data_IF_102653359821
#
_entry.id   IF_102653359821
#
_cell.length_a   1.000
_cell.length_b   1.000
_cell.length_c   1.000
_cell.angle_alpha   90.00
_cell.angle_beta   90.00
_cell.angle_gamma   90.00
#
_symmetry.space_group_name_H-M   'P 1'
#
loop_
_entity.id
_entity.type
_entity.pdbx_description
1 polymer ?
#
# COMPACT_ATOMS: atom_id res chain seq x y z
N UNK A 1 62.41 26.59 53.30
CA UNK A 1 62.05 25.33 53.86
C UNK A 1 60.89 25.15 55.24
N UNK A 2 60.23 24.57 55.13
CA UNK A 2 58.36 24.30 55.67
C UNK A 2 57.68 24.84 54.55
N UNK A 3 55.95 24.40 54.63
CA UNK A 3 55.66 23.30 54.90
C UNK A 3 53.91 23.39 54.93
N UNK A 4 53.27 22.53 54.59
CA UNK A 4 51.36 22.63 54.92
C UNK A 4 50.84 22.62 53.69
N UNK A 5 49.72 21.39 53.52
CA UNK A 5 48.73 20.89 54.19
C UNK A 5 47.47 21.61 53.70
N UNK A 6 46.56 20.76 53.27
CA UNK A 6 44.77 20.41 53.04
C UNK A 6 43.95 20.93 53.36
N UNK A 7 43.11 21.50 53.00
CA UNK A 7 41.62 21.37 53.73
C UNK A 7 40.61 21.68 52.15
N UNK A 8 40.16 20.54 51.62
CA UNK A 8 38.02 20.38 51.89
C UNK A 8 37.92 21.36 52.41
N UNK A 9 36.85 21.79 51.51
CA UNK A 9 35.34 21.36 51.33
C UNK A 9 33.89 21.92 50.34
N UNK A 10 33.36 21.68 49.40
CA UNK A 10 32.14 22.04 49.01
C UNK A 10 31.34 21.79 47.92
N UNK A 11 30.42 21.68 48.05
CA UNK A 11 29.35 20.60 47.16
C UNK A 11 28.35 21.65 46.73
N UNK A 12 28.00 21.82 45.00
CA UNK A 12 26.78 21.45 44.52
C UNK A 12 26.77 20.83 43.24
N UNK A 13 26.45 20.22 43.07
CA UNK A 13 26.16 19.67 41.56
C UNK A 13 25.27 20.47 40.55
N UNK A 14 25.71 20.40 39.34
CA UNK A 14 25.02 21.25 38.43
C UNK A 14 24.02 20.58 37.77
N UNK A 15 22.85 20.87 37.82
CA UNK A 15 21.58 20.06 37.18
C UNK A 15 21.46 20.38 36.03
N UNK A 16 21.76 19.25 35.13
CA UNK A 16 21.21 19.79 33.75
C UNK A 16 19.93 19.49 33.59
N UNK A 17 19.01 20.32 32.98
CA UNK A 17 18.03 20.17 32.81
C UNK A 17 17.53 18.98 31.65
N UNK A 18 16.72 17.54 32.45
CA UNK A 18 16.68 16.62 31.07
C UNK A 18 15.49 17.23 30.34
N UNK A 19 15.52 17.81 28.99
CA UNK A 19 14.58 17.73 28.46
C UNK A 19 14.18 16.06 27.90
N UNK A 20 13.09 15.84 28.99
CA UNK A 20 12.23 14.64 28.11
C UNK A 20 11.46 15.24 27.03
N UNK A 21 11.78 15.03 26.28
CA UNK A 21 10.98 14.99 24.62
C UNK A 21 10.10 14.35 24.68
N UNK A 22 8.43 14.94 25.38
CA UNK A 22 7.28 14.11 25.06
C UNK A 22 7.11 13.76 24.02
N UNK A 23 6.84 12.49 23.26
CA UNK A 23 6.67 11.99 22.08
C UNK A 23 4.97 12.31 22.54
N UNK A 24 4.56 13.27 20.63
CA UNK A 24 3.28 13.62 20.66
C UNK A 24 2.22 12.55 21.14
N UNK A 25 1.73 12.33 21.83
CA UNK A 25 0.30 11.51 22.26
C UNK A 25 -0.69 11.79 21.34
N UNK A 26 -0.49 10.33 20.53
CA UNK A 26 -1.65 10.11 19.68
C UNK A 26 -3.30 10.31 20.08
N UNK A 27 -3.82 10.90 19.84
CA UNK A 27 -5.38 11.27 20.25
C UNK A 27 -5.89 10.70 19.44
N UNK A 28 -6.69 9.45 19.80
CA UNK A 28 -7.54 8.37 18.89
C UNK A 28 -8.40 9.24 19.23
N UNK A 29 -9.19 10.16 18.34
CA UNK A 29 -10.44 10.48 17.97
C UNK A 29 -11.51 9.44 17.93
N UNK A 30 -12.32 8.65 18.87
CA UNK A 30 -13.41 8.05 18.12
C UNK A 30 -14.21 8.74 18.27
N UNK A 31 -14.99 9.03 16.99
CA UNK A 31 -16.39 9.55 16.44
C UNK A 31 -17.68 8.03 16.86
N UNK A 32 -18.28 8.21 17.87
CA UNK A 32 -18.91 7.39 17.84
C UNK A 32 -20.05 6.50 16.82
N UNK A 33 -20.28 4.91 17.35
CA UNK A 33 -20.74 3.76 16.45
C UNK A 33 -22.53 4.52 15.84
N UNK A 34 -22.11 4.90 14.31
CA UNK A 34 -23.55 3.97 13.58
C UNK A 34 -23.24 2.70 13.53
N UNK A 35 -24.54 2.23 13.71
CA UNK A 35 -24.29 0.82 12.61
C UNK A 35 -25.38 1.41 11.25
N UNK A 36 -24.42 0.92 9.97
CA UNK A 36 -25.27 1.19 9.00
C UNK A 36 -24.08 0.61 8.26
N UNK A 37 -24.11 -0.34 7.32
CA UNK A 37 -22.84 -1.13 6.72
C UNK A 37 -21.76 -0.91 5.25
N UNK A 38 -21.82 0.26 5.52
CA UNK A 38 -20.21 0.69 5.04
C UNK A 38 -19.21 1.26 6.49
N UNK A 39 -18.24 0.46 6.15
CA UNK A 39 -17.31 0.20 6.90
C UNK A 39 -16.29 1.52 6.57
N UNK A 40 -16.55 2.40 6.93
CA UNK A 40 -15.76 3.67 7.03
C UNK A 40 -14.37 3.39 7.51
N UNK A 41 -13.50 3.52 6.19
CA UNK A 41 -11.90 2.86 6.20
C UNK A 41 -11.33 4.26 7.28
N UNK A 42 -10.89 3.58 8.16
CA UNK A 42 -10.23 4.23 9.31
C UNK A 42 -8.98 5.12 8.61
N UNK A 43 -9.02 6.78 8.46
CA UNK A 43 -7.80 7.59 7.64
C UNK A 43 -6.59 7.77 8.67
N UNK A 44 -5.78 8.28 7.95
CA UNK A 44 -4.43 9.05 8.94
C UNK A 44 -3.78 9.92 7.79
N UNK A 45 -2.84 10.86 8.53
CA UNK A 45 -2.22 11.47 7.46
C UNK A 45 -0.88 10.93 7.33
N UNK A 46 0.06 11.10 6.20
CA UNK A 46 1.28 10.16 5.73
C UNK A 46 2.03 11.45 6.38
N UNK A 47 3.60 11.32 6.50
CA UNK A 47 4.51 12.25 6.74
C UNK A 47 4.81 13.33 5.17
N UNK A 48 3.93 13.00 4.47
CA UNK A 48 3.99 14.02 3.31
C UNK A 48 2.66 15.09 3.59
N UNK A 49 1.72 14.49 4.43
CA UNK A 49 0.32 15.28 5.01
C UNK A 49 -0.56 14.70 4.02
N UNK A 50 -0.69 13.70 3.05
CA UNK A 50 -1.74 13.03 2.42
C UNK A 50 -2.91 12.27 3.64
N UNK A 51 -3.88 12.43 3.12
CA UNK A 51 -5.05 11.73 3.81
C UNK A 51 -5.00 10.30 3.38
N UNK A 52 -4.42 9.15 4.07
CA UNK A 52 -4.54 7.51 3.27
C UNK A 52 -5.33 6.59 4.10
N UNK A 53 -6.14 6.21 3.41
CA UNK A 53 -7.29 4.97 4.07
C UNK A 53 -6.30 4.16 4.90
N UNK A 54 -6.42 3.45 5.90
CA UNK A 54 -5.65 3.02 6.95
C UNK A 54 -6.22 0.74 6.20
N UNK A 55 -5.20 -0.32 5.66
CA UNK A 55 -5.88 -1.11 5.52
C UNK A 55 -6.96 -1.87 6.64
N UNK A 56 -7.69 -2.82 6.01
CA UNK A 56 -8.76 -3.27 6.82
C UNK A 56 -7.66 -4.40 7.87
N UNK A 57 -7.99 -4.20 9.37
CA UNK A 57 -7.23 -5.52 10.21
C UNK A 57 -7.06 -6.82 9.85
N UNK A 58 -6.59 -7.07 9.25
CA UNK A 58 -6.06 -8.40 8.92
C UNK A 58 -6.36 -9.52 7.76
N UNK A 59 -6.89 -8.71 6.97
CA UNK A 59 -7.39 -9.16 5.49
C UNK A 59 -5.96 -8.72 3.80
N UNK A 60 -5.74 -9.56 3.69
CA UNK A 60 -4.45 -9.09 2.47
C UNK A 60 -5.41 -8.11 1.80
N UNK A 61 -4.16 -6.61 1.94
CA UNK A 61 -4.83 -5.86 0.86
C UNK A 61 -3.61 -5.37 0.53
N UNK A 62 -3.59 -4.96 -1.51
CA UNK A 62 -2.97 -3.86 -1.94
C UNK A 62 -3.02 -2.41 -2.16
N UNK A 63 -2.17 -1.62 -1.65
CA UNK A 63 -2.51 0.07 -2.17
C UNK A 63 -1.89 0.31 -3.82
N UNK A 64 -3.35 0.47 -4.40
CA UNK A 64 -3.29 0.37 -5.49
C UNK A 64 -3.84 2.41 -6.41
N UNK A 65 -2.37 2.64 -7.33
CA UNK A 65 -2.82 3.94 -8.15
C UNK A 65 -3.34 4.28 -9.34
N UNK A 66 -4.02 4.37 -9.91
CA UNK A 66 -4.49 4.52 -11.07
C UNK A 66 -4.70 6.06 -11.57
N UNK A 67 -4.14 6.04 -13.08
CA UNK A 67 -4.23 7.27 -13.50
C UNK A 67 -4.25 7.22 -15.14
N UNK A 68 -5.57 7.21 -15.58
CA UNK A 68 -5.57 7.44 -16.85
C UNK A 68 -5.59 8.79 -17.90
N UNK A 69 -4.24 8.95 -18.54
CA UNK A 69 -3.99 10.49 -19.64
C UNK A 69 -5.09 10.26 -20.79
N UNK A 70 -6.23 10.66 -20.84
CA UNK A 70 -6.76 10.72 -22.22
C UNK A 70 -6.52 11.28 -23.15
N UNK A 71 -5.55 12.03 -23.33
CA UNK A 71 -4.99 12.80 -24.40
C UNK A 71 -3.70 11.95 -24.77
N UNK A 72 -3.33 11.44 -24.39
CA UNK A 72 -2.28 10.50 -24.83
C UNK A 72 -2.13 8.60 -24.69
N UNK A 73 -3.87 8.37 -24.43
CA UNK A 73 -4.59 7.59 -24.57
C UNK A 73 -3.49 6.40 -23.86
N UNK A 74 -2.97 6.68 -22.37
CA UNK A 74 -2.40 5.81 -21.83
C UNK A 74 -2.89 5.79 -19.99
N UNK A 75 -2.98 4.51 -19.79
CA UNK A 75 -3.41 3.75 -18.34
C UNK A 75 -2.07 3.65 -17.27
N UNK A 76 -1.78 4.01 -15.96
CA UNK A 76 -0.85 4.13 -15.82
C UNK A 76 -1.47 3.19 -14.38
N UNK A 77 -0.90 2.19 -13.87
CA UNK A 77 -1.07 1.41 -12.50
C UNK A 77 -0.04 1.56 -11.99
N UNK A 78 -0.32 1.57 -10.69
CA UNK A 78 0.72 2.23 -9.41
C UNK A 78 0.45 0.59 -8.38
N UNK A 79 1.39 -0.12 -7.94
CA UNK A 79 1.23 -1.07 -7.35
C UNK A 79 2.53 -0.39 -6.14
N UNK A 80 1.92 0.31 -5.13
CA UNK A 80 2.54 1.25 -3.83
C UNK A 80 3.32 0.04 -2.52
N UNK A 81 1.79 -0.49 -2.31
CA UNK A 81 2.54 -1.50 -1.08
C UNK A 81 1.29 -2.22 -1.18
N UNK A 82 1.90 -3.54 -0.04
CA UNK A 82 0.69 -4.58 0.43
C UNK A 82 0.96 -4.29 2.01
N UNK A 83 -0.53 -4.55 2.56
CA UNK A 83 -0.49 -5.10 3.68
C UNK A 83 -1.02 -6.77 4.18
N UNK A 84 -0.89 -7.08 4.95
CA UNK A 84 -1.07 -8.66 5.42
C UNK A 84 -0.99 -9.77 4.57
N UNK A 85 -0.05 -9.78 3.14
CA UNK A 85 -0.17 -10.57 2.17
C UNK A 85 0.62 -12.10 2.83
N UNK A 86 0.99 -11.76 4.12
CA UNK A 86 2.26 -13.15 4.55
C UNK A 86 2.05 -13.16 5.90
N UNK A 87 1.94 -14.29 6.74
CA UNK A 87 1.78 -14.12 8.04
C UNK A 87 3.49 -13.56 8.47
N UNK A 88 3.19 -12.74 9.61
CA UNK A 88 3.68 -11.74 10.28
C UNK A 88 5.33 -12.65 11.11
N UNK A 89 4.79 -13.70 11.76
CA UNK A 89 5.50 -14.79 12.02
C UNK A 89 6.85 -15.97 10.86
N UNK A 90 6.58 -15.54 9.16
CA UNK A 90 6.91 -16.31 8.30
C UNK A 90 6.61 -15.72 7.39
N UNK A 91 7.59 -14.08 6.87
CA UNK A 91 7.21 -13.67 5.83
C UNK A 91 7.99 -13.98 4.74
N UNK A 92 6.92 -14.39 3.82
CA UNK A 92 7.42 -14.69 1.96
C UNK A 92 8.17 -13.77 1.66
N UNK A 93 8.35 -14.00 -0.11
CA UNK A 93 9.30 -13.74 -0.73
C UNK A 93 8.39 -13.13 -1.42
N UNK A 94 7.29 -11.99 -2.43
CA UNK A 94 6.52 -11.48 -2.90
C UNK A 94 6.80 -10.74 -4.12
N UNK A 95 6.05 -10.69 -4.77
CA UNK A 95 6.36 -10.44 -6.59
C UNK A 95 4.40 -10.11 -7.16
N UNK A 96 4.21 -8.94 -7.95
CA UNK A 96 2.95 -8.62 -8.02
C UNK A 96 3.17 -8.89 -9.95
N UNK A 97 2.02 -9.26 -10.22
CA UNK A 97 1.76 -10.03 -11.65
C UNK A 97 0.48 -8.91 -12.13
N UNK A 98 0.61 -7.91 -13.00
CA UNK A 98 -0.16 -7.17 -13.77
C UNK A 98 -0.93 -8.01 -14.89
N UNK A 99 -1.74 -8.01 -15.41
CA UNK A 99 -2.12 -8.45 -16.68
C UNK A 99 -3.47 -7.40 -17.59
N UNK A 100 -3.46 -6.60 -18.26
CA UNK A 100 -4.54 -6.30 -18.98
C UNK A 100 -5.30 -7.45 -20.12
N UNK A 101 -6.47 -7.38 -19.93
CA UNK A 101 -7.50 -8.49 -20.42
C UNK A 101 -8.06 -7.64 -21.18
N UNK A 102 -8.27 -7.96 -22.61
CA UNK A 102 -9.52 -7.47 -23.64
C UNK A 102 -10.76 -8.30 -22.73
N UNK A 103 -12.11 -7.69 -23.68
CA UNK A 103 -13.98 -7.89 -23.01
C UNK A 103 -13.41 -9.59 -23.41
N UNK A 104 -13.14 -10.06 -24.22
CA UNK A 104 -12.97 -12.04 -24.44
C UNK A 104 -11.59 -12.41 -23.77
N UNK A 105 -11.17 -12.00 -22.50
CA UNK A 105 -10.38 -12.46 -22.05
C UNK A 105 -8.87 -12.96 -22.29
N UNK A 106 -8.84 -12.42 -23.63
CA UNK A 106 -7.31 -12.48 -24.46
C UNK A 106 -6.24 -11.38 -23.31
N UNK A 107 -5.19 -11.98 -23.24
CA UNK A 107 -4.48 -10.70 -22.58
C UNK A 107 -3.54 -9.86 -23.95
N UNK A 108 -3.95 -8.80 -23.46
CA UNK A 108 -3.36 -7.39 -24.23
C UNK A 108 -2.13 -7.23 -23.84
N UNK A 109 -1.03 -7.40 -22.52
CA UNK A 109 -0.45 -6.90 -22.14
C UNK A 109 -0.05 -7.19 -20.71
N UNK A 110 1.15 -7.20 -20.11
CA UNK A 110 1.85 -8.11 -19.25
C UNK A 110 3.05 -7.29 -18.47
N UNK A 111 2.95 -7.26 -16.99
CA UNK A 111 4.01 -6.96 -16.33
C UNK A 111 4.17 -7.59 -14.98
N UNK A 112 5.85 -7.60 -14.31
CA UNK A 112 6.25 -7.81 -12.94
C UNK A 112 6.55 -6.65 -12.19
N UNK A 113 6.15 -6.62 -11.17
CA UNK A 113 7.26 -5.96 -10.00
C UNK A 113 8.29 -6.73 -10.36
N UNK A 114 9.53 -6.12 -9.19
CA UNK A 114 10.31 -7.33 -8.94
C UNK A 114 9.82 -7.52 -7.51
N UNK A 115 10.53 -8.76 -7.15
CA UNK A 115 10.65 -9.74 -5.92
C UNK A 115 11.11 -8.86 -4.55
N UNK A 116 10.23 -8.49 -3.58
CA UNK A 116 10.14 -7.81 -2.12
C UNK A 116 10.58 -9.49 -1.67
N UNK A 117 11.55 -9.35 -0.62
CA UNK A 117 11.67 -10.38 0.20
C UNK A 117 11.39 -10.29 1.63
N UNK A 118 10.83 -11.47 2.00
CA UNK A 118 10.60 -11.80 3.60
C UNK A 118 9.68 -10.44 4.17
N UNK A 119 8.67 -9.88 4.01
CA UNK A 119 8.21 -8.79 4.14
C UNK A 119 6.40 -9.13 3.80
N UNK A 120 5.79 -8.90 4.96
CA UNK A 120 4.36 -9.00 4.87
C UNK A 120 3.52 -7.75 4.60
N UNK A 121 4.15 -6.44 4.95
CA UNK A 121 3.78 -5.29 4.27
C UNK A 121 4.59 -4.88 3.02
N UNK A 122 4.95 -5.61 2.45
CA UNK A 122 5.65 -5.03 0.80
C UNK A 122 6.01 -3.67 0.71
N UNK A 123 6.61 -2.57 0.12
CA UNK A 123 6.58 -2.15 -0.62
C UNK A 123 7.49 -2.08 -2.26
N UNK A 124 6.31 -1.94 -2.99
CA UNK A 124 6.79 -1.91 -4.36
C UNK A 124 7.12 -1.31 -5.15
N UNK A 125 6.43 -0.14 -4.99
CA UNK A 125 7.02 1.53 -5.43
C UNK A 125 6.32 1.45 -6.88
N UNK A 126 5.68 0.96 -7.87
CA UNK A 126 6.14 0.08 -9.24
C UNK A 126 5.23 1.11 -9.60
N UNK A 127 5.31 1.00 -10.98
CA UNK A 127 4.74 2.10 -11.91
C UNK A 127 4.54 1.51 -13.02
N UNK A 128 3.75 1.07 -13.78
CA UNK A 128 3.11 0.29 -15.11
C UNK A 128 2.71 1.22 -16.18
N UNK A 129 2.73 1.22 -17.25
CA UNK A 129 2.33 2.38 -18.17
C UNK A 129 1.76 1.40 -19.60
N UNK A 130 0.32 1.42 -20.11
CA UNK A 130 -0.18 0.96 -21.11
C UNK A 130 -0.68 1.86 -21.88
N UNK A 131 -0.44 1.55 -23.39
CA UNK A 131 -1.23 2.54 -24.31
C UNK A 131 -2.33 1.39 -24.25
N UNK A 132 -3.40 2.72 -24.11
CA UNK A 132 -4.93 2.00 -24.38
C UNK A 132 -5.77 3.45 -24.42
N UNK A 133 -6.65 3.54 -25.81
CA UNK A 133 -7.64 3.99 -25.99
C UNK A 133 -8.85 3.97 -25.45
N UNK A 134 -9.52 5.11 -25.74
CA UNK A 134 -10.99 5.05 -25.04
C UNK A 134 -11.61 3.52 -25.22
N UNK A 135 -12.26 3.61 -26.23
CA UNK A 135 -12.83 2.03 -25.96
C UNK A 135 -12.32 0.84 -25.75
N UNK A 136 -10.36 0.64 -25.85
CA UNK A 136 -10.48 -0.48 -25.49
C UNK A 136 -10.07 -0.53 -23.68
N UNK A 137 -10.13 0.43 -23.23
CA UNK A 137 -9.98 1.10 -21.90
C UNK A 137 -11.14 0.89 -21.50
N UNK A 138 -12.51 1.06 -21.82
CA UNK A 138 -14.08 0.71 -21.31
C UNK A 138 -14.25 -1.03 -21.32
N UNK A 139 -13.78 -1.53 -21.91
CA UNK A 139 -13.70 -2.84 -21.89
C UNK A 139 -12.85 -4.12 -21.55
N UNK A 140 -11.97 -2.77 -20.80
CA UNK A 140 -10.27 -3.57 -20.31
C UNK A 140 -10.84 -4.29 -19.30
N UNK A 141 -10.17 -5.28 -18.36
CA UNK A 141 -9.78 -5.86 -17.36
C UNK A 141 -8.29 -5.82 -17.05
N UNK A 142 -7.74 -4.65 -15.84
CA UNK A 142 -6.90 -5.01 -15.23
C UNK A 142 -6.93 -5.80 -13.86
N UNK A 143 -6.34 -7.31 -14.06
CA UNK A 143 -6.15 -8.27 -13.47
C UNK A 143 -4.57 -8.48 -12.40
N UNK A 144 -4.63 -7.92 -11.17
CA UNK A 144 -3.43 -8.26 -10.06
C UNK A 144 -3.48 -9.50 -9.65
N UNK A 145 -2.42 -10.21 -9.85
CA UNK A 145 -2.02 -11.18 -9.32
C UNK A 145 -1.05 -11.22 -8.23
N UNK A 146 -1.09 -11.62 -7.01
CA UNK A 146 0.03 -11.53 -6.03
C UNK A 146 0.36 -12.89 -6.14
N UNK A 147 1.88 -12.89 -5.95
CA UNK A 147 2.64 -14.51 -6.05
C UNK A 147 3.63 -14.28 -5.29
N UNK A 148 3.68 -15.54 -4.81
CA UNK A 148 4.58 -15.92 -3.95
C UNK A 148 6.04 -16.81 -4.38
N UNK A 149 7.50 -16.71 -4.06
CA UNK A 149 8.29 -17.86 -4.02
C UNK A 149 8.77 -18.53 -2.66
N UNK A 150 8.80 -19.83 -2.58
CA UNK A 150 8.46 -20.58 -1.66
C UNK A 150 9.47 -21.59 -1.37
N UNK A 151 10.10 -21.65 -0.79
CA UNK A 151 11.01 -22.99 0.00
C UNK A 151 12.18 -23.00 -1.27
N UNK A 152 13.34 -23.32 -0.64
CA UNK A 152 14.47 -23.69 -1.50
C UNK A 152 14.71 -23.76 -3.30
N UNK A 153 13.69 -24.25 -3.72
CA UNK A 153 13.27 -24.60 -5.16
C UNK A 153 12.79 -23.24 -5.16
N UNK A 154 12.42 -22.23 -4.65
CA UNK A 154 11.90 -20.99 -5.56
C UNK A 154 10.75 -20.98 -6.29
N UNK A 155 9.59 -22.02 -5.80
CA UNK A 155 8.41 -22.66 -6.39
C UNK A 155 7.40 -21.62 -6.39
N UNK A 156 6.99 -21.22 -7.10
CA UNK A 156 5.50 -20.41 -7.41
C UNK A 156 4.67 -20.26 -6.91
N UNK A 157 3.99 -19.83 -6.07
CA UNK A 157 2.49 -20.18 -5.71
C UNK A 157 1.82 -18.22 -5.65
N UNK A 158 0.46 -18.60 -6.23
CA UNK A 158 -0.33 -17.36 -6.50
C UNK A 158 -1.04 -16.96 -5.08
N UNK A 159 -1.17 -16.05 -4.21
CA UNK A 159 -1.52 -16.47 -2.96
C UNK A 159 -3.08 -15.33 -2.91
N UNK A 160 -3.15 -14.84 -3.96
CA UNK A 160 -4.62 -14.04 -4.48
C UNK A 160 -4.80 -13.43 -5.57
N UNK A 161 -6.10 -12.70 -5.73
CA UNK A 161 -6.07 -11.54 -6.84
C UNK A 161 -7.20 -10.65 -6.82
N UNK A 162 -6.77 -9.71 -7.80
CA UNK A 162 -8.57 -8.88 -7.85
C UNK A 162 -8.18 -8.09 -9.05
N UNK A 163 -9.10 -7.36 -9.65
CA UNK A 163 -9.58 -7.03 -10.88
C UNK A 163 -10.13 -5.85 -10.40
N UNK A 164 -10.31 -4.84 -11.80
CA UNK A 164 -10.45 -3.82 -11.70
C UNK A 164 -11.03 -2.92 -13.80
N UNK A 165 -11.52 -2.79 -13.42
CA UNK A 165 -12.62 -2.05 -15.33
C UNK A 165 -13.95 -2.97 -15.61
N UNK A 166 -13.88 -3.73 -16.90
CA UNK A 166 -14.97 -4.50 -17.23
C UNK A 166 -15.51 -5.61 -16.29
N UNK A 167 -14.53 -6.77 -15.76
CA UNK A 167 -14.99 -7.32 -14.62
C UNK A 167 -14.26 -7.27 -13.22
N UNK A 168 -14.67 -5.94 -12.92
CA UNK A 168 -14.04 -5.66 -11.62
C UNK A 168 -14.55 -6.60 -10.58
N UNK A 169 -13.52 -6.75 -9.35
CA UNK A 169 -13.98 -7.75 -8.67
C UNK A 169 -15.04 -7.32 -7.09
N UNK A 170 -15.13 -6.47 -7.46
CA UNK A 170 -16.00 -5.82 -5.85
C UNK A 170 -16.42 -4.26 -6.52
N UNK A 171 -17.10 -3.74 -5.72
CA UNK A 171 -17.91 -2.27 -5.85
C UNK A 171 -16.56 -1.34 -5.67
N UNK A 172 -16.40 -1.59 -4.67
CA UNK A 172 -14.64 -0.97 -4.59
C UNK A 172 -14.13 -0.60 -6.03
N UNK A 173 -14.00 -1.53 -6.10
CA UNK A 173 -12.72 -1.70 -7.45
C UNK A 173 -13.25 -0.65 -8.83
N UNK A 174 -14.82 -1.16 -9.11
CA UNK A 174 -15.46 -0.52 -9.94
C UNK A 174 -15.29 0.91 -9.95
N UNK A 175 -15.81 1.57 -8.57
CA UNK A 175 -15.55 2.75 -8.31
C UNK A 175 -14.55 3.79 -8.34
N UNK A 176 -13.27 2.79 -8.27
CA UNK A 176 -11.63 2.76 -7.99
C UNK A 176 -11.51 3.33 -9.91
N UNK A 177 -11.96 2.26 -10.99
CA UNK A 177 -11.85 2.32 -11.80
C UNK A 177 -12.53 3.98 -12.97
N UNK A 178 -13.75 4.07 -12.59
CA UNK A 178 -14.50 4.71 -12.73
C UNK A 178 -14.09 6.11 -12.65
N UNK A 179 -13.31 6.25 -11.20
CA UNK A 179 -13.03 7.77 -10.60
C UNK A 179 -11.72 8.05 -11.45
N UNK A 180 -11.04 6.92 -11.88
CA UNK A 180 -9.58 7.47 -12.78
C UNK A 180 -10.34 8.01 -13.85
N UNK A 181 -11.23 7.10 -14.48
CA UNK A 181 -11.67 7.91 -15.44
C UNK A 181 -12.32 9.17 -15.77
N UNK A 182 -13.10 9.32 -14.26
CA UNK A 182 -13.39 10.75 -14.39
C UNK A 182 -12.53 11.89 -14.22
N UNK A 183 -11.01 11.38 -13.64
CA UNK A 183 -10.03 12.06 -12.98
C UNK A 183 -9.25 12.65 -14.15
N UNK A 184 -9.39 12.48 -15.33
CA UNK A 184 -8.46 13.08 -16.80
C UNK A 184 -7.05 13.25 -16.49
N UNK A 185 -6.48 12.19 -15.90
CA UNK A 185 -5.09 12.50 -15.52
C UNK A 185 -4.50 12.36 -14.29
N UNK A 186 -5.53 12.71 -13.28
CA UNK A 186 -5.19 12.74 -11.92
C UNK A 186 -5.23 11.47 -11.56
N UNK A 187 -3.99 11.21 -10.83
CA UNK A 187 -3.88 9.25 -9.91
C UNK A 187 -5.00 9.51 -8.99
N UNK A 188 -5.98 8.37 -9.16
CA UNK A 188 -6.41 7.90 -7.94
C UNK A 188 -5.91 6.53 -7.19
N UNK A 189 -5.68 6.63 -5.48
CA UNK A 189 -5.09 6.09 -5.03
C UNK A 189 -5.76 5.57 -3.85
N UNK A 190 -6.64 4.28 -4.09
CA UNK A 190 -7.13 3.04 -3.12
C UNK A 190 -6.48 1.73 -2.45
N UNK A 191 -6.76 1.48 -1.69
CA UNK A 191 -6.38 0.10 -0.83
C UNK A 191 -7.96 -0.80 -1.56
N UNK A 192 -7.26 -2.11 -1.81
CA UNK A 192 -8.26 -3.36 -2.78
C UNK A 192 -7.97 -4.82 -1.98
N UNK A 193 -8.55 -5.56 -1.33
CA UNK A 193 -8.82 -6.50 -0.67
C UNK A 193 -8.56 -7.45 -1.52
N UNK A 194 -7.19 -8.29 -1.34
CA UNK A 194 -7.03 -9.71 -2.65
C UNK A 194 -7.52 -10.68 -1.85
N UNK A 195 -8.12 -11.25 -2.89
CA UNK A 195 -9.32 -12.23 -3.33
C UNK A 195 -8.50 -13.53 -2.93
N UNK A 196 -8.55 -14.40 -2.32
CA UNK A 196 -8.13 -16.03 -2.41
C UNK A 196 -7.94 -16.49 -3.92
N UNK A 197 -6.88 -17.58 -4.45
CA UNK A 197 -6.48 -17.76 -5.62
C UNK A 197 -7.83 -18.91 -5.57
N UNK A 198 -8.36 -19.01 -7.11
CA UNK A 198 -9.39 -20.20 -7.26
C UNK A 198 -8.94 -21.47 -7.17
#
# INVERSE_FOLDING_TARGET
MQHYIKRRSGSVPLTRPEKAGLSPSMHRVSNGSVASGDSRRNSMVDSCGRFCSQPTNGAPELLIALCYDTDHGCLTVGIERGSSLSEKSRPTDTFIKIVALGEFGNELWRQKTELVKGCSEPQYDHSASIQLHRPDLDVCTVRIEVWSSVGVLRRRQMLGWLALGLNSSSPDAQEHWEQMIQGSGITVTKWHQVLPPE
#
